data_IF_892702486724
#
_entry.id   IF_892702486724
#
_cell.length_a   1.000
_cell.length_b   1.000
_cell.length_c   1.000
_cell.angle_alpha   90.00
_cell.angle_beta   90.00
_cell.angle_gamma   90.00
#
_symmetry.space_group_name_H-M   'P 1'
#
loop_
_entity.id
_entity.type
_entity.pdbx_description
1 polymer ?
#
# COMPACT_ATOMS: atom_id res chain seq x y z
N UNK A 1 83.38 -11.34 28.18
CA UNK A 1 82.87 -10.39 27.84
C UNK A 1 81.84 -10.13 27.00
N UNK A 2 80.69 -10.49 26.81
CA UNK A 2 79.66 -11.03 25.50
C UNK A 2 79.30 -9.23 25.08
N UNK A 3 79.69 -9.23 23.32
CA UNK A 3 79.48 -8.31 22.36
C UNK A 3 77.50 -8.15 22.66
N UNK A 4 77.38 -7.59 23.77
CA UNK A 4 75.58 -7.41 23.81
C UNK A 4 74.91 -6.51 24.35
N UNK A 5 76.18 -5.55 25.02
CA UNK A 5 75.88 -4.32 25.86
C UNK A 5 76.43 -3.38 24.99
N UNK A 6 76.99 -3.18 23.76
CA UNK A 6 77.28 -2.50 22.91
C UNK A 6 76.39 -2.03 21.46
N UNK A 7 75.58 -2.65 21.73
CA UNK A 7 74.04 -2.04 20.57
C UNK A 7 73.34 -1.48 21.60
N UNK A 8 72.57 -0.73 21.45
CA UNK A 8 71.42 -0.03 22.42
C UNK A 8 70.37 -1.00 22.51
N UNK A 9 69.36 -0.82 23.50
CA UNK A 9 68.27 -1.69 23.62
C UNK A 9 67.05 -1.78 22.27
N UNK A 10 67.39 -3.42 22.18
CA UNK A 10 66.79 -4.21 21.16
C UNK A 10 65.27 -3.20 20.97
N UNK A 11 65.14 -2.44 20.03
CA UNK A 11 63.77 -1.63 19.78
C UNK A 11 63.01 -2.43 18.84
N UNK A 12 61.75 -3.09 19.27
CA UNK A 12 60.72 -3.66 18.21
C UNK A 12 59.73 -3.08 17.62
N UNK A 13 59.33 -3.01 16.52
CA UNK A 13 58.64 -2.67 15.40
C UNK A 13 57.26 -3.19 16.64
N UNK A 14 55.67 -2.49 16.44
CA UNK A 14 54.32 -2.96 16.94
C UNK A 14 54.49 -4.12 16.03
N UNK A 15 54.49 -4.67 15.02
CA UNK A 15 54.78 -5.43 14.28
C UNK A 15 55.21 -6.99 14.70
N UNK A 16 56.51 -6.68 15.52
CA UNK A 16 57.28 -7.72 15.93
C UNK A 16 56.90 -8.30 17.37
N UNK A 17 55.96 -6.98 17.97
CA UNK A 17 56.27 -6.72 19.23
C UNK A 17 54.81 -8.25 19.75
N UNK A 18 53.67 -7.58 18.73
CA UNK A 18 52.25 -8.05 18.49
C UNK A 18 52.75 -9.71 17.64
N UNK A 19 53.53 -9.70 17.24
CA UNK A 19 54.06 -11.63 16.93
C UNK A 19 54.66 -12.37 17.97
N UNK A 20 55.65 -11.54 18.91
CA UNK A 20 55.98 -12.32 19.99
C UNK A 20 55.69 -12.88 20.93
N UNK A 21 54.16 -11.75 21.52
CA UNK A 21 53.25 -11.56 21.97
C UNK A 21 51.82 -12.45 21.86
N UNK A 22 51.94 -12.89 20.41
CA UNK A 22 50.73 -13.89 19.89
C UNK A 22 49.52 -12.82 19.71
N UNK A 23 49.35 -11.69 19.89
CA UNK A 23 48.31 -10.67 20.20
C UNK A 23 48.19 -9.58 18.93
N UNK A 24 46.99 -8.90 18.13
CA UNK A 24 46.84 -8.30 17.02
C UNK A 24 47.63 -6.98 17.58
N UNK A 25 48.54 -6.14 16.24
CA UNK A 25 48.90 -4.60 16.37
C UNK A 25 47.84 -3.71 17.62
N UNK A 26 46.69 -3.72 16.75
CA UNK A 26 45.53 -3.09 17.50
C UNK A 26 45.62 -3.21 19.08
N UNK A 27 45.82 -4.41 19.97
CA UNK A 27 45.79 -4.34 21.15
C UNK A 27 47.12 -4.26 21.72
N UNK A 28 48.34 -4.21 21.01
CA UNK A 28 49.36 -3.67 21.50
C UNK A 28 48.84 -1.84 21.67
N UNK A 29 48.73 -1.60 20.49
CA UNK A 29 48.53 0.28 20.76
C UNK A 29 47.21 0.16 21.59
N UNK A 30 46.48 -0.15 22.25
CA UNK A 30 46.00 -0.25 22.75
C UNK A 30 46.49 -0.40 24.67
N UNK A 31 47.34 -1.10 24.63
CA UNK A 31 48.03 -1.16 25.90
C UNK A 31 48.77 -0.17 26.27
N UNK A 32 49.27 0.35 25.09
CA UNK A 32 49.89 1.65 25.15
C UNK A 32 49.31 3.03 25.46
N UNK A 33 47.89 3.30 24.51
CA UNK A 33 46.81 4.43 25.21
C UNK A 33 46.61 4.05 26.71
N UNK A 34 46.85 2.51 26.88
CA UNK A 34 46.28 2.40 28.54
C UNK A 34 47.78 2.59 29.16
N UNK A 35 48.64 3.00 29.10
CA UNK A 35 49.84 2.88 29.78
C UNK A 35 50.20 1.93 30.43
N UNK A 36 50.04 0.34 30.04
CA UNK A 36 50.32 -0.81 30.13
C UNK A 36 51.36 -1.60 29.74
N UNK A 37 52.05 -0.83 28.41
CA UNK A 37 52.92 -0.81 28.30
C UNK A 37 54.02 -0.16 27.42
N UNK A 38 55.24 0.12 27.88
CA UNK A 38 55.81 1.44 27.63
C UNK A 38 56.29 1.37 26.11
N UNK A 39 56.33 2.52 25.63
CA UNK A 39 57.18 2.53 24.50
C UNK A 39 57.55 3.70 24.15
N UNK A 40 58.54 4.27 22.96
CA UNK A 40 59.66 4.90 22.50
C UNK A 40 58.88 5.87 21.16
N UNK A 41 58.61 6.75 21.75
CA UNK A 41 57.98 7.16 19.67
C UNK A 41 59.67 7.56 18.65
N UNK A 42 59.76 6.83 17.30
CA UNK A 42 60.30 7.55 16.54
C UNK A 42 60.53 8.89 16.66
N UNK A 43 60.82 10.04 15.49
CA UNK A 43 60.80 11.63 15.61
C UNK A 43 59.14 11.37 14.21
N UNK A 44 59.17 10.41 13.93
CA UNK A 44 57.77 10.57 12.96
C UNK A 44 56.71 9.87 13.61
N UNK A 45 56.66 9.67 14.98
CA UNK A 45 55.72 9.49 15.70
C UNK A 45 55.23 8.38 15.79
N UNK A 46 55.81 7.23 15.42
CA UNK A 46 55.67 5.50 15.49
C UNK A 46 56.05 4.65 16.92
N UNK A 47 55.41 4.39 17.60
CA UNK A 47 55.84 3.06 18.17
C UNK A 47 56.98 2.47 18.36
N UNK A 48 57.78 2.29 19.18
CA UNK A 48 59.29 1.22 19.39
C UNK A 48 58.93 0.88 20.82
N UNK A 49 59.06 -0.50 21.05
CA UNK A 49 58.82 -1.72 22.19
C UNK A 49 60.57 -2.08 22.80
N UNK A 50 60.96 -1.71 23.95
CA UNK A 50 62.05 -2.66 24.14
C UNK A 50 61.82 -3.83 24.50
N UNK A 51 62.78 -4.60 23.60
CA UNK A 51 62.11 -5.96 23.33
C UNK A 51 62.12 -6.73 24.83
N UNK A 52 62.89 -6.22 26.04
CA UNK A 52 63.18 -6.59 27.41
C UNK A 52 61.64 -6.72 27.89
N UNK A 53 60.92 -5.88 27.77
CA UNK A 53 59.48 -5.29 28.13
C UNK A 53 58.78 -6.34 27.79
N UNK A 54 58.90 -6.31 26.12
CA UNK A 54 58.04 -7.57 25.75
C UNK A 54 58.28 -8.69 25.69
N UNK A 55 59.38 -9.60 25.87
CA UNK A 55 59.85 -10.42 26.76
C UNK A 55 59.37 -10.73 28.05
N UNK A 56 59.16 -9.59 28.87
CA UNK A 56 59.06 -10.01 30.75
C UNK A 56 57.20 -9.80 30.44
N UNK A 57 56.90 -9.13 29.48
CA UNK A 57 55.38 -9.68 29.35
C UNK A 57 54.68 -11.13 28.93
N UNK A 58 55.86 -11.89 27.77
CA UNK A 58 55.36 -12.94 27.47
C UNK A 58 55.29 -13.72 28.74
N UNK A 59 56.44 -13.52 29.10
CA UNK A 59 57.04 -14.34 30.73
C UNK A 59 56.09 -14.20 31.86
N UNK A 60 55.45 -13.29 31.98
CA UNK A 60 54.25 -12.54 33.39
C UNK A 60 54.75 -12.00 34.18
N UNK A 61 56.12 -11.90 33.93
CA UNK A 61 57.10 -10.93 34.95
C UNK A 61 57.40 -9.34 35.03
N UNK A 62 56.74 -8.91 34.20
CA UNK A 62 56.04 -7.45 33.80
C UNK A 62 55.26 -6.60 34.57
N UNK A 63 56.26 -6.15 35.49
CA UNK A 63 55.76 -4.94 36.20
C UNK A 63 55.40 -3.46 35.82
N UNK A 64 54.87 -2.89 36.02
CA UNK A 64 53.97 -2.23 35.49
C UNK A 64 55.30 -0.60 35.01
N UNK A 65 55.33 -0.30 34.29
CA UNK A 65 56.88 0.60 33.66
C UNK A 65 56.16 2.25 34.86
N UNK A 66 57.22 2.60 35.30
CA UNK A 66 57.08 4.21 36.22
C UNK A 66 57.24 5.02 34.61
N UNK A 67 55.95 6.01 35.54
CA UNK A 67 55.22 6.75 34.32
C UNK A 67 56.38 7.35 33.86
N UNK A 68 57.60 7.88 34.73
CA UNK A 68 58.58 8.47 34.17
C UNK A 68 59.64 7.75 32.84
N UNK A 69 59.50 6.58 32.48
CA UNK A 69 60.03 6.12 31.46
C UNK A 69 58.96 5.95 30.12
N UNK A 70 57.84 6.74 29.98
CA UNK A 70 57.28 6.99 28.74
C UNK A 70 57.18 8.61 28.53
N UNK A 71 57.51 8.49 26.91
CA UNK A 71 58.02 10.05 26.57
C UNK A 71 56.78 10.24 26.01
N UNK A 72 56.10 11.12 27.07
CA UNK A 72 55.09 11.88 26.59
C UNK A 72 55.52 13.10 26.55
N UNK A 73 55.76 13.28 25.24
CA UNK A 73 56.20 14.60 24.93
C UNK A 73 54.60 15.46 25.34
N UNK A 74 54.65 16.94 26.20
CA UNK A 74 54.36 17.85 26.69
C UNK A 74 52.94 17.62 25.95
N UNK A 75 51.92 16.89 27.07
CA UNK A 75 50.33 17.26 26.56
C UNK A 75 49.78 18.57 27.35
N UNK A 76 49.73 19.74 27.30
CA UNK A 76 49.50 20.84 28.16
C UNK A 76 48.15 20.22 28.42
N UNK A 77 47.39 20.11 29.38
CA UNK A 77 45.79 20.63 29.61
C UNK A 77 45.40 21.61 29.21
N UNK A 78 45.60 22.78 28.54
CA UNK A 78 44.65 23.71 28.12
C UNK A 78 44.57 22.78 26.44
N UNK A 79 45.29 22.26 25.84
CA UNK A 79 44.30 21.49 25.00
C UNK A 79 43.58 20.42 24.77
N UNK A 80 43.01 20.34 26.22
CA UNK A 80 42.14 19.10 26.16
C UNK A 80 40.35 20.01 26.34
N UNK A 81 41.02 21.05 25.88
CA UNK A 81 39.39 22.23 26.20
C UNK A 81 38.98 22.63 24.88
N UNK A 82 39.83 22.17 23.79
CA UNK A 82 39.56 22.71 22.08
C UNK A 82 38.83 22.08 21.68
N UNK A 83 37.77 20.84 22.17
CA UNK A 83 36.42 20.78 21.38
C UNK A 83 35.98 19.92 22.78
N UNK A 84 35.35 20.18 23.11
CA UNK A 84 33.80 19.96 24.48
C UNK A 84 32.93 20.38 23.86
N UNK A 85 31.56 19.69 23.38
CA UNK A 85 30.86 20.55 23.31
C UNK A 85 29.75 21.32 24.34
N UNK A 86 29.51 22.24 24.35
CA UNK A 86 28.82 22.69 25.64
C UNK A 86 27.90 22.31 25.72
N UNK A 87 26.87 22.05 27.09
CA UNK A 87 25.49 21.43 27.61
C UNK A 87 24.41 21.98 26.39
N UNK A 88 24.82 23.03 26.30
CA UNK A 88 23.43 23.34 25.07
C UNK A 88 23.23 22.79 23.94
N UNK A 89 24.94 22.96 22.95
CA UNK A 89 25.05 22.28 21.93
C UNK A 89 24.95 20.55 21.93
N UNK A 90 25.11 19.97 22.91
CA UNK A 90 24.84 18.57 23.21
C UNK A 90 23.23 18.52 23.19
N UNK A 91 22.60 18.73 24.40
CA UNK A 91 21.41 18.98 24.40
C UNK A 91 20.19 19.42 22.55
N UNK A 92 20.58 20.33 22.24
CA UNK A 92 20.02 20.72 21.06
C UNK A 92 20.48 19.35 19.63
N UNK A 93 21.37 18.83 19.89
CA UNK A 93 22.13 17.96 19.09
C UNK A 93 21.03 16.64 19.80
N UNK A 94 20.96 16.28 20.71
CA UNK A 94 19.74 14.86 21.62
C UNK A 94 18.89 15.24 20.73
N UNK A 95 18.09 16.62 21.18
CA UNK A 95 16.58 17.11 20.90
C UNK A 95 16.45 16.87 19.30
N UNK A 96 17.45 17.33 18.51
CA UNK A 96 17.55 17.22 16.50
C UNK A 96 17.54 15.76 16.60
N UNK A 97 18.04 14.90 17.24
CA UNK A 97 18.04 13.48 17.10
C UNK A 97 16.44 12.56 17.74
N UNK A 98 16.45 12.84 18.57
CA UNK A 98 14.93 12.75 19.10
C UNK A 98 13.65 13.20 18.14
N UNK A 99 14.12 14.50 17.73
CA UNK A 99 12.93 14.91 16.77
C UNK A 99 12.91 14.33 15.42
N UNK A 100 14.15 13.63 15.07
CA UNK A 100 14.00 13.49 13.81
C UNK A 100 13.46 11.77 13.98
N UNK A 101 13.56 11.09 14.58
CA UNK A 101 13.13 9.79 15.09
C UNK A 101 11.45 10.20 15.49
N UNK A 102 11.16 11.23 16.06
CA UNK A 102 10.03 11.34 16.03
C UNK A 102 8.81 11.67 14.81
N UNK A 103 9.57 12.09 14.21
CA UNK A 103 8.82 12.83 12.37
C UNK A 103 8.71 11.11 11.81
N UNK A 104 10.78 10.36 11.60
CA UNK A 104 10.40 8.99 11.00
C UNK A 104 9.07 8.21 11.54
N UNK A 105 8.74 8.29 13.07
CA UNK A 105 7.60 7.05 13.24
C UNK A 105 6.44 8.05 13.12
N UNK A 106 6.40 8.92 12.90
CA UNK A 106 4.96 9.70 12.50
C UNK A 106 4.32 9.19 10.97
N UNK A 107 5.91 9.75 9.90
CA UNK A 107 5.35 9.71 8.54
C UNK A 107 5.44 8.16 8.43
N UNK A 108 6.13 6.74 9.07
CA UNK A 108 5.78 5.40 8.97
C UNK A 108 4.09 5.30 9.44
N UNK A 109 3.77 6.07 10.24
CA UNK A 109 2.27 5.56 10.99
C UNK A 109 1.35 6.11 10.05
N UNK A 110 1.43 7.64 9.42
CA UNK A 110 0.68 7.90 8.23
C UNK A 110 1.19 6.89 6.91
N UNK A 111 1.83 6.33 6.78
CA UNK A 111 2.35 5.49 5.64
C UNK A 111 1.20 4.03 5.98
N UNK A 112 1.02 3.68 6.99
CA UNK A 112 0.45 2.76 7.18
C UNK A 112 -0.79 2.64 7.47
N UNK A 113 -1.43 3.97 7.93
CA UNK A 113 -2.51 4.78 7.35
C UNK A 113 -3.09 4.80 6.24
N UNK A 114 -2.30 4.93 5.15
CA UNK A 114 -2.69 5.26 3.85
C UNK A 114 -2.92 3.64 3.53
N UNK A 115 -2.48 2.76 3.54
CA UNK A 115 -2.12 1.02 3.17
C UNK A 115 -3.59 0.91 3.51
N UNK A 116 -4.05 0.99 4.85
CA UNK A 116 -4.94 0.47 5.04
C UNK A 116 -6.43 1.00 5.00
N UNK A 117 -6.48 2.39 4.58
CA UNK A 117 -7.61 3.02 3.56
C UNK A 117 -7.67 2.67 2.13
N UNK A 118 -6.16 2.13 1.86
CA UNK A 118 -5.98 1.60 0.39
C UNK A 118 -6.76 0.41 0.40
N UNK A 119 -6.56 -0.66 1.58
CA UNK A 119 -7.36 -2.01 1.43
C UNK A 119 -8.38 -1.74 1.68
N UNK A 120 -9.08 -1.05 2.68
CA UNK A 120 -10.46 -0.81 2.66
C UNK A 120 -11.08 -0.68 1.87
N UNK A 121 -10.36 0.53 0.60
CA UNK A 121 -11.25 1.04 -0.51
C UNK A 121 -11.37 0.03 -1.57
N UNK A 122 -10.35 -0.74 -1.24
CA UNK A 122 -10.42 -2.24 -3.10
C UNK A 122 -11.47 -2.98 -2.06
N UNK A 123 -11.72 -3.34 -0.95
CA UNK A 123 -12.51 -4.21 -0.92
C UNK A 123 -14.12 -3.85 -0.74
N UNK A 124 -14.58 -2.69 -0.32
CA UNK A 124 -15.58 -1.52 -0.59
C UNK A 124 -15.55 -1.81 -2.53
N UNK A 125 -15.06 -1.53 -3.24
CA UNK A 125 -14.97 -1.47 -4.68
C UNK A 125 -15.57 -2.91 -4.94
N UNK A 126 -14.59 -4.27 -4.80
CA UNK A 126 -14.75 -5.44 -4.65
C UNK A 126 -16.55 -5.77 -4.39
N UNK A 127 -17.00 -5.51 -3.15
CA UNK A 127 -17.95 -5.94 -2.80
C UNK A 127 -19.22 -5.36 -3.72
N UNK A 128 -18.75 -3.56 -3.95
CA UNK A 128 -19.96 -2.77 -4.64
C UNK A 128 -19.59 -3.86 -6.73
N UNK A 129 -18.53 -4.33 -6.80
CA UNK A 129 -18.28 -5.02 -7.57
C UNK A 129 -19.43 -6.20 -7.91
N UNK A 130 -19.49 -7.05 -7.21
CA UNK A 130 -20.46 -8.35 -6.78
C UNK A 130 -21.38 -7.92 -6.61
N UNK A 131 -22.37 -7.13 -5.76
CA UNK A 131 -23.52 -6.38 -5.73
C UNK A 131 -23.71 -5.87 -7.24
N UNK A 132 -23.17 -4.87 -7.77
CA UNK A 132 -23.89 -4.88 -9.05
C UNK A 132 -23.90 -6.35 -10.15
N UNK A 133 -22.71 -7.08 -9.75
CA UNK A 133 -22.86 -8.45 -10.76
C UNK A 133 -24.48 -9.26 -10.22
N UNK A 134 -24.76 -9.40 -8.64
CA UNK A 134 -25.68 -9.54 -8.63
C UNK A 134 -27.51 -8.76 -8.92
N UNK A 135 -27.09 -7.75 -8.82
CA UNK A 135 -28.37 -6.82 -9.44
C UNK A 135 -28.74 -7.14 -10.60
N UNK A 136 -27.91 -7.55 -11.42
CA UNK A 136 -27.86 -7.61 -12.87
C UNK A 136 -28.29 -9.07 -13.14
N UNK A 137 -27.79 -9.66 -12.63
CA UNK A 137 -28.72 -11.31 -12.71
C UNK A 137 -30.10 -11.43 -12.28
N UNK A 138 -29.74 -10.53 -11.06
CA UNK A 138 -31.41 -10.32 -10.98
C UNK A 138 -32.44 -9.82 -12.10
N UNK A 139 -31.95 -8.76 -12.43
CA UNK A 139 -32.47 -7.92 -13.43
C UNK A 139 -33.42 -9.16 -14.74
N UNK A 140 -31.86 -9.56 -14.91
CA UNK A 140 -32.08 -10.79 -16.09
C UNK A 140 -32.63 -11.65 -15.96
N UNK A 141 -33.25 -12.64 -14.74
CA UNK A 141 -33.85 -13.51 -14.49
C UNK A 141 -35.31 -13.08 -14.29
N UNK A 142 -35.16 -11.39 -14.07
CA UNK A 142 -37.24 -10.96 -13.86
C UNK A 142 -37.27 -10.69 -15.52
N UNK A 143 -36.47 -10.02 -16.02
CA UNK A 143 -37.06 -9.92 -17.22
C UNK A 143 -37.01 -11.43 -18.27
N UNK A 144 -36.39 -12.14 -17.82
CA UNK A 144 -36.45 -14.02 -18.61
C UNK A 144 -37.96 -14.66 -17.83
N UNK A 145 -38.07 -14.18 -16.96
CA UNK A 145 -39.45 -14.61 -15.83
C UNK A 145 -40.94 -13.57 -16.35
N UNK A 146 -40.65 -12.62 -16.83
CA UNK A 146 -41.53 -11.62 -17.69
C UNK A 146 -42.00 -11.64 -18.47
N UNK A 147 -40.94 -12.56 -19.68
CA UNK A 147 -40.97 -13.13 -20.88
C UNK A 147 -41.91 -14.26 -21.27
N UNK A 148 -41.22 -15.39 -20.24
CA UNK A 148 -42.57 -16.17 -19.65
C UNK A 148 -43.77 -16.62 -19.16
N UNK A 149 -44.29 -15.39 -18.55
CA UNK A 149 -45.55 -14.49 -18.48
C UNK A 149 -46.21 -13.98 -19.59
N UNK A 150 -45.88 -13.22 -20.22
CA UNK A 150 -46.02 -12.44 -21.63
C UNK A 150 -46.55 -13.78 -22.49
N UNK A 151 -45.87 -14.86 -22.77
CA UNK A 151 -45.81 -16.10 -23.71
C UNK A 151 -47.00 -16.96 -23.16
N UNK A 152 -47.08 -17.34 -21.50
CA UNK A 152 -48.98 -17.70 -20.88
C UNK A 152 -49.72 -16.69 -21.25
N UNK A 153 -49.42 -15.46 -21.27
CA UNK A 153 -51.17 -14.94 -21.35
C UNK A 153 -51.64 -15.18 -22.96
N UNK A 154 -50.32 -15.04 -24.12
CA UNK A 154 -49.95 -15.36 -24.99
C UNK A 154 -50.74 -15.81 -25.66
N UNK A 155 -50.40 -17.06 -25.12
CA UNK A 155 -51.59 -18.78 -25.41
C UNK A 155 -52.66 -19.02 -25.02
N UNK A 156 -52.81 -18.04 -23.68
CA UNK A 156 -54.23 -18.17 -23.40
C UNK A 156 -55.01 -17.12 -23.59
N UNK A 157 -55.01 -15.78 -24.23
CA UNK A 157 -55.32 -15.19 -25.34
C UNK A 157 -55.72 -15.97 -26.35
N UNK A 158 -55.02 -16.47 -27.28
CA UNK A 158 -55.12 -17.18 -28.64
C UNK A 158 -56.05 -18.38 -28.48
N UNK A 159 -56.00 -18.91 -26.71
CA UNK A 159 -57.12 -20.17 -26.90
C UNK A 159 -58.83 -19.54 -26.73
N UNK A 160 -58.42 -18.29 -25.96
CA UNK A 160 -60.16 -17.84 -26.16
C UNK A 160 -60.70 -16.85 -27.65
N UNK A 161 -58.85 -16.96 -28.26
CA UNK A 161 -60.07 -16.58 -29.80
C UNK A 161 -60.19 -17.40 -30.18
N UNK A 162 -59.99 -18.72 -30.10
CA UNK A 162 -60.33 -19.86 -30.86
C UNK A 162 -61.39 -20.16 -30.38
N UNK A 163 -62.16 -20.74 -29.07
CA UNK A 163 -63.36 -20.62 -28.22
C UNK A 163 -64.68 -19.64 -28.87
N UNK A 164 -64.13 -18.10 -28.52
CA UNK A 164 -65.11 -17.41 -29.25
C UNK A 164 -65.48 -17.54 -30.71
N UNK A 165 -63.87 -17.94 -31.95
CA UNK A 165 -64.56 -17.97 -32.88
C UNK A 165 -64.98 -19.43 -33.18
N UNK A 166 -65.18 -20.74 -32.35
CA UNK A 166 -66.22 -21.57 -32.34
C UNK A 166 -67.38 -21.47 -32.46
N UNK A 167 -67.49 -21.06 -30.98
CA UNK A 167 -68.96 -20.42 -31.00
C UNK A 167 -69.48 -19.81 -31.95
N UNK A 168 -69.10 -18.39 -32.13
CA UNK A 168 -69.53 -17.47 -33.44
C UNK A 168 -69.47 -18.85 -34.55
N UNK A 169 -69.46 -19.67 -34.95
CA UNK A 169 -69.22 -20.28 -36.13
C UNK A 169 -70.65 -21.37 -35.62
N UNK A 170 -70.35 -21.51 -35.12
CA UNK A 170 -71.77 -22.26 -34.43
C UNK A 170 -73.18 -21.51 -34.10
N UNK A 171 -73.07 -20.85 -34.12
CA UNK A 171 -74.33 -19.88 -33.80
C UNK A 171 -74.87 -19.34 -35.72
N UNK A 172 -73.39 -18.48 -36.48
CA UNK A 172 -73.77 -18.95 -38.07
C UNK A 172 -74.20 -20.20 -38.52
N UNK A 173 -74.27 -21.01 -37.86
CA UNK A 173 -74.66 -22.40 -38.12
C UNK A 173 -75.89 -22.82 -37.78
N UNK A 174 -76.29 -22.34 -36.42
CA UNK A 174 -77.97 -22.14 -36.26
C UNK A 174 -78.49 -21.71 -36.87
N UNK A 175 -78.03 -20.01 -37.01
CA UNK A 175 -79.45 -19.31 -37.68
C UNK A 175 -79.41 -19.69 -39.22
N UNK A 176 -78.23 -20.07 -40.14
CA UNK A 176 -78.81 -20.52 -41.00
C UNK A 176 -79.69 -21.77 -41.07
N UNK A 177 -79.60 -22.58 -40.43
CA UNK A 177 -80.57 -23.80 -40.23
C UNK A 177 -81.81 -23.33 -39.53
N UNK A 178 -82.31 -22.11 -38.46
CA UNK A 178 -83.40 -21.60 -38.57
C UNK A 178 -83.57 -20.76 -39.48
N UNK A 179 -83.08 -20.09 -40.99
CA UNK A 179 -83.72 -19.41 -41.43
C UNK A 179 -84.27 -20.18 -42.78
N UNK A 180 -83.72 -21.42 -42.48
CA UNK A 180 -83.62 -22.64 -44.04
C UNK A 180 -85.38 -23.52 -43.35
N UNK A 181 -85.50 -23.47 -41.81
CA UNK A 181 -86.67 -24.36 -41.30
C UNK A 181 -88.01 -23.04 -41.74
N UNK A 182 -87.69 -21.65 -41.52
CA UNK A 182 -88.72 -20.99 -41.54
C UNK A 182 -89.13 -20.34 -42.80
N UNK A 183 -88.45 -20.97 -44.12
CA UNK A 183 -88.96 -20.79 -45.44
C UNK A 183 -89.61 -21.85 -45.90
N UNK A 184 -89.55 -23.27 -45.00
CA UNK A 184 -90.10 -24.08 -45.61
C UNK A 184 -91.67 -24.10 -44.24
N UNK A 185 -91.65 -23.52 -43.73
CA UNK A 185 -92.88 -23.54 -43.03
C UNK A 185 -93.54 -22.10 -43.52
N UNK A 186 -93.31 -21.73 -44.24
CA UNK A 186 -93.59 -20.47 -45.24
C UNK A 186 -94.37 -21.26 -45.98
N UNK A 187 -93.92 -22.16 -46.98
CA UNK A 187 -94.57 -22.79 -47.76
C UNK A 187 -94.03 -22.37 -49.30
N UNK A 188 -93.03 -21.21 -48.93
CA UNK A 188 -92.30 -21.23 -50.34
C UNK A 188 -91.93 -22.86 -51.17
N UNK A 189 -92.07 -22.56 -52.56
CA UNK A 189 -91.70 -23.47 -52.82
C UNK A 189 -89.83 -22.85 -53.48
N UNK A 190 -88.93 -23.20 -52.59
CA UNK A 190 -87.52 -23.22 -53.23
C UNK A 190 -87.04 -24.90 -53.64
N UNK A 191 -86.07 -24.29 -54.88
CA UNK A 191 -85.09 -25.64 -55.01
C UNK A 191 -84.97 -26.19 -53.60
N UNK A 192 -85.34 -26.93 -52.87
CA UNK A 192 -84.66 -27.22 -51.60
C UNK A 192 -83.60 -27.93 -51.24
N UNK A 193 -82.66 -28.55 -52.74
CA UNK A 193 -81.49 -28.66 -52.84
C UNK A 193 -80.63 -27.47 -52.69
N UNK A 194 -80.91 -26.79 -53.49
CA UNK A 194 -79.97 -25.24 -53.42
C UNK A 194 -79.88 -24.62 -52.20
N UNK A 195 -81.39 -25.02 -51.48
CA UNK A 195 -80.95 -23.65 -50.26
C UNK A 195 -80.08 -24.95 -49.12
N UNK A 196 -80.40 -25.73 -49.23
CA UNK A 196 -79.43 -27.21 -48.65
C UNK A 196 -78.19 -27.02 -49.25
N UNK A 197 -77.62 -26.62 -50.26
CA UNK A 197 -76.42 -26.44 -50.93
C UNK A 197 -76.42 -24.96 -50.02
N UNK A 198 -76.57 -23.84 -50.16
CA UNK A 198 -76.20 -22.87 -49.40
C UNK A 198 -76.23 -22.73 -48.14
N UNK A 199 -76.55 -23.34 -47.52
CA UNK A 199 -76.68 -23.46 -45.93
C UNK A 199 -75.08 -24.59 -45.73
N UNK A 200 -75.21 -25.74 -46.49
CA UNK A 200 -73.74 -26.34 -46.34
C UNK A 200 -72.59 -25.70 -46.64
N UNK A 201 -72.76 -24.65 -47.73
CA UNK A 201 -71.61 -23.91 -48.02
C UNK A 201 -71.26 -22.76 -46.93
N UNK A 202 -72.09 -22.31 -46.13
CA UNK A 202 -71.91 -21.28 -44.85
C UNK A 202 -71.68 -21.53 -44.16
N UNK A 203 -71.87 -23.31 -43.86
CA UNK A 203 -71.44 -23.92 -42.47
C UNK A 203 -70.37 -23.93 -42.97
N UNK A 204 -69.59 -24.48 -44.06
CA UNK A 204 -68.14 -24.96 -44.48
C UNK A 204 -67.97 -23.62 -44.59
N UNK A 205 -68.02 -22.00 -44.68
CA UNK A 205 -67.13 -21.08 -45.16
C UNK A 205 -67.35 -20.76 -43.54
N UNK A 206 -67.98 -20.88 -42.26
CA UNK A 206 -67.63 -21.00 -41.17
C UNK A 206 -66.72 -21.18 -40.04
N UNK A 207 -66.59 -22.54 -40.67
CA UNK A 207 -65.25 -23.31 -40.13
C UNK A 207 -63.97 -23.04 -40.83
N UNK A 208 -64.07 -22.98 -42.22
CA UNK A 208 -62.81 -22.32 -42.33
C UNK A 208 -62.53 -21.06 -41.86
N UNK A 209 -63.27 -19.99 -42.15
CA UNK A 209 -62.76 -19.01 -40.71
C UNK A 209 -62.25 -19.01 -39.61
N UNK A 210 -62.72 -19.81 -38.96
CA UNK A 210 -62.72 -20.31 -37.55
C UNK A 210 -61.32 -21.02 -37.54
N UNK A 211 -60.94 -21.67 -38.48
CA UNK A 211 -59.57 -22.43 -38.08
C UNK A 211 -58.86 -21.01 -39.14
N UNK A 212 -58.61 -20.29 -39.39
CA UNK A 212 -57.76 -19.22 -39.99
C UNK A 212 -58.13 -18.59 -38.98
N UNK A 213 -58.95 -17.98 -37.77
CA UNK A 213 -58.43 -17.12 -37.14
C UNK A 213 -57.42 -17.83 -36.06
N UNK A 214 -57.93 -19.30 -35.56
CA UNK A 214 -57.09 -20.16 -34.66
C UNK A 214 -55.85 -20.00 -35.11
N UNK A 215 -55.69 -20.12 -36.55
CA UNK A 215 -54.01 -20.45 -37.17
C UNK A 215 -53.08 -18.88 -36.77
N UNK A 216 -54.07 -17.94 -37.32
CA UNK A 216 -53.59 -16.56 -37.29
C UNK A 216 -53.43 -16.49 -35.59
N UNK A 217 -54.12 -16.58 -34.52
CA UNK A 217 -53.90 -16.51 -33.27
C UNK A 217 -53.10 -16.96 -32.10
N UNK A 218 -52.56 -18.64 -33.18
CA UNK A 218 -51.44 -19.06 -32.85
C UNK A 218 -49.91 -18.63 -33.63
N UNK A 219 -50.05 -17.48 -34.60
CA UNK A 219 -48.43 -17.26 -34.97
C UNK A 219 -48.86 -15.63 -34.18
N UNK A 220 -49.68 -14.95 -33.86
CA UNK A 220 -49.86 -14.31 -33.21
C UNK A 220 -49.01 -14.27 -31.87
N UNK A 221 -49.74 -15.31 -30.98
CA UNK A 221 -49.09 -15.53 -29.82
C UNK A 221 -47.46 -15.85 -29.71
N UNK A 222 -47.37 -16.93 -30.77
CA UNK A 222 -45.89 -17.12 -30.91
C UNK A 222 -44.66 -15.88 -31.19
N UNK A 223 -45.48 -14.94 -32.00
CA UNK A 223 -44.61 -13.81 -31.99
C UNK A 223 -44.37 -12.76 -31.29
N UNK A 224 -45.38 -13.06 -30.52
CA UNK A 224 -45.28 -12.27 -29.23
C UNK A 224 -44.41 -13.01 -28.45
N UNK A 225 -44.77 -14.44 -28.07
CA UNK A 225 -43.23 -14.86 -27.22
C UNK A 225 -41.97 -14.91 -27.32
N UNK A 226 -41.76 -15.14 -29.10
CA UNK A 226 -40.56 -14.87 -29.77
C UNK A 226 -39.75 -13.43 -29.25
N UNK A 227 -40.69 -12.06 -29.83
CA UNK A 227 -40.26 -10.83 -29.44
C UNK A 227 -40.31 -11.04 -27.84
N UNK A 228 -41.01 -11.24 -27.08
CA UNK A 228 -41.07 -11.20 -25.78
C UNK A 228 -39.22 -12.17 -24.97
N UNK A 229 -38.81 -12.86 -25.21
CA UNK A 229 -37.89 -13.76 -25.78
C UNK A 229 -36.37 -13.14 -26.25
N UNK A 230 -36.61 -12.13 -27.21
CA UNK A 230 -35.47 -11.24 -27.89
C UNK A 230 -35.51 -10.36 -27.10
N UNK A 231 -36.26 -9.97 -26.50
CA UNK A 231 -36.34 -8.34 -25.28
C UNK A 231 -35.77 -8.84 -24.37
N UNK A 232 -36.11 -9.86 -23.14
CA UNK A 232 -35.00 -10.50 -22.19
C UNK A 232 -34.11 -10.76 -22.19
N UNK A 233 -33.28 -11.24 -23.69
CA UNK A 233 -31.95 -12.19 -23.99
C UNK A 233 -31.12 -10.35 -24.39
N UNK A 234 -31.56 -9.65 -25.02
CA UNK A 234 -31.52 -8.61 -24.99
C UNK A 234 -31.07 -7.44 -23.88
N UNK A 235 -32.06 -7.05 -22.87
CA UNK A 235 -31.64 -6.66 -21.70
C UNK A 235 -30.61 -7.57 -20.50
N UNK A 236 -30.47 -8.89 -20.62
CA UNK A 236 -29.66 -9.35 -20.30
C UNK A 236 -28.34 -9.03 -21.15
N UNK A 237 -28.14 -9.13 -22.17
CA UNK A 237 -27.05 -8.65 -22.51
C UNK A 237 -26.33 -7.29 -22.29
N UNK A 238 -27.10 -6.37 -21.86
CA UNK A 238 -27.29 -5.00 -22.05
C UNK A 238 -26.68 -4.62 -20.66
N UNK A 239 -27.14 -5.40 -19.42
CA UNK A 239 -26.86 -5.48 -18.13
C UNK A 239 -25.35 -6.00 -18.07
N UNK A 240 -24.89 -7.09 -19.03
CA UNK A 240 -23.50 -7.74 -18.56
C UNK A 240 -21.90 -6.79 -19.55
N UNK A 241 -22.62 -5.56 -20.39
CA UNK A 241 -21.92 -4.62 -20.89
C UNK A 241 -22.08 -3.42 -19.63
N UNK A 242 -22.84 -3.03 -19.06
CA UNK A 242 -22.82 -1.86 -17.98
C UNK A 242 -22.34 -2.36 -16.45
N UNK A 243 -22.35 -4.04 -16.23
CA UNK A 243 -21.09 -4.31 -15.05
C UNK A 243 -20.14 -4.48 -15.54
N UNK A 244 -19.48 -4.72 -16.79
CA UNK A 244 -18.12 -4.39 -17.07
C UNK A 244 -17.62 -3.26 -17.42
N UNK A 245 -18.49 -2.04 -17.70
CA UNK A 245 -18.17 -0.69 -17.43
C UNK A 245 -18.28 -0.23 -16.13
N UNK A 246 -18.91 -0.60 -14.94
CA UNK A 246 -19.13 -0.43 -14.11
C UNK A 246 -17.89 -0.77 -13.21
N UNK A 247 -17.30 -2.22 -13.43
CA UNK A 247 -16.33 -2.81 -12.79
C UNK A 247 -15.01 -1.90 -13.48
N UNK A 248 -14.86 -1.83 -14.76
CA UNK A 248 -14.04 -1.03 -15.44
C UNK A 248 -13.38 0.78 -14.95
N UNK A 249 -14.51 1.58 -14.34
CA UNK A 249 -14.56 2.64 -14.07
C UNK A 249 -13.78 2.74 -12.49
N UNK A 250 -14.17 1.44 -11.78
CA UNK A 250 -14.14 1.47 -10.58
C UNK A 250 -12.69 0.75 -10.65
N UNK A 251 -11.89 -0.23 -11.07
CA UNK A 251 -10.57 -0.34 -11.71
C UNK A 251 -9.64 1.07 -11.75
N UNK A 252 -10.16 1.81 -12.67
CA UNK A 252 -9.57 3.11 -12.81
C UNK A 252 -9.61 3.99 -12.07
N UNK A 253 -10.53 4.40 -10.77
CA UNK A 253 -10.57 5.11 -9.75
C UNK A 253 -9.62 4.61 -8.63
N UNK A 254 -9.50 3.16 -8.60
CA UNK A 254 -8.37 2.63 -7.84
C UNK A 254 -7.17 3.20 -8.01
N UNK A 255 -7.07 2.86 -9.31
CA UNK A 255 -5.33 3.25 -10.26
C UNK A 255 -4.61 4.68 -9.34
N UNK A 256 -6.02 5.54 -9.61
CA UNK A 256 -6.02 6.92 -9.60
C UNK A 256 -5.76 7.53 -7.88
N UNK A 257 -6.67 6.31 -6.89
CA UNK A 257 -6.69 6.83 -5.76
C UNK A 257 -5.09 6.15 -5.31
N UNK A 258 -4.91 4.91 -5.35
CA UNK A 258 -3.44 4.84 -5.65
C UNK A 258 -2.28 5.41 -5.94
N UNK A 259 -2.25 5.96 -7.23
CA UNK A 259 -1.14 6.67 -7.61
C UNK A 259 -1.34 8.06 -6.54
N UNK A 260 -2.56 8.54 -6.09
CA UNK A 260 -2.46 9.84 -4.80
C UNK A 260 -2.28 9.39 -3.97
N UNK A 261 -2.90 8.32 -3.24
CA UNK A 261 -2.06 8.35 -1.54
C UNK A 261 -0.42 8.06 -2.11
N UNK A 262 0.09 7.41 -3.10
CA UNK A 262 1.36 7.03 -3.65
C UNK A 262 2.47 8.70 -2.96
N UNK A 263 1.65 9.93 -3.80
CA UNK A 263 2.29 10.85 -3.56
C UNK A 263 2.30 11.52 -2.36
N UNK A 264 1.20 11.82 -1.88
CA UNK A 264 0.97 11.67 -0.56
C UNK A 264 1.97 11.05 0.15
N UNK A 265 2.27 9.69 0.94
CA UNK A 265 3.13 8.86 1.23
C UNK A 265 4.53 9.82 1.06
N UNK A 266 5.27 9.76 -0.31
CA UNK A 266 6.30 10.24 -1.04
C UNK A 266 6.42 11.63 0.11
N UNK A 267 5.68 12.43 -0.54
CA UNK A 267 5.41 13.72 0.54
C UNK A 267 5.34 13.85 1.85
N UNK A 268 5.08 13.17 2.50
CA UNK A 268 5.07 12.94 4.37
C UNK A 268 6.44 12.64 4.72
N UNK A 269 7.21 11.51 3.77
CA UNK A 269 8.49 11.31 3.68
C UNK A 269 9.20 12.04 3.56
N UNK A 270 9.65 12.66 2.67
CA UNK A 270 10.14 14.25 2.15
C UNK A 270 9.96 15.21 3.00
N UNK A 271 9.01 15.76 3.52
CA UNK A 271 8.54 16.68 4.17
C UNK A 271 9.46 16.06 5.75
N UNK A 272 9.51 15.29 6.23
CA UNK A 272 10.16 13.92 7.47
C UNK A 272 11.66 14.47 7.21
N UNK A 273 11.97 14.08 6.35
CA UNK A 273 13.27 14.18 6.20
C UNK A 273 13.97 15.54 6.06
N UNK A 274 13.14 16.25 5.31
CA UNK A 274 13.33 17.83 5.49
C UNK A 274 13.59 18.55 6.46
N UNK A 275 12.92 18.02 7.54
CA UNK A 275 13.10 18.83 8.71
C UNK A 275 13.60 18.12 9.98
N UNK A 276 14.20 16.95 9.54
CA UNK A 276 14.79 16.43 10.22
C UNK A 276 16.57 16.58 9.75
N UNK A 277 16.42 17.05 8.39
CA UNK A 277 18.04 17.35 8.06
C UNK A 277 18.11 18.77 8.94
N UNK A 278 16.46 19.64 8.64
CA UNK A 278 16.84 21.37 9.42
C UNK A 278 17.45 20.85 10.72
N UNK A 279 17.01 20.21 11.67
CA UNK A 279 17.37 20.17 12.72
C UNK A 279 18.92 19.52 13.39
N UNK A 280 19.08 18.79 12.37
CA UNK A 280 20.48 18.42 12.50
C UNK A 280 21.63 19.82 12.05
N UNK A 281 21.55 19.96 10.94
CA UNK A 281 22.10 21.72 10.54
C UNK A 281 22.53 22.55 11.54
N UNK A 282 20.74 23.36 12.05
CA UNK A 282 20.92 23.81 13.30
C UNK A 282 21.76 23.25 14.35
N UNK A 283 21.21 22.08 14.98
CA UNK A 283 22.56 21.56 15.68
C UNK A 283 23.96 21.77 15.75
N UNK A 284 24.14 21.76 14.31
CA UNK A 284 25.78 21.52 13.74
C UNK A 284 26.24 23.14 14.11
N UNK A 285 25.10 23.81 13.37
CA UNK A 285 25.59 25.03 13.67
C UNK A 285 25.86 25.84 14.96
N UNK A 286 25.02 25.65 15.81
CA UNK A 286 25.42 25.79 17.48
C UNK A 286 26.30 25.50 17.89
N UNK A 287 27.29 24.08 17.27
CA UNK A 287 28.40 23.95 17.50
C UNK A 287 29.51 24.66 17.21
N UNK A 288 29.41 25.09 16.02
CA UNK A 288 30.27 25.47 15.41
C UNK A 288 30.47 27.58 15.70
N UNK A 289 29.46 27.92 16.40
CA UNK A 289 29.09 29.12 16.62
C UNK A 289 29.73 29.78 18.00
N UNK A 290 30.95 28.74 18.54
CA UNK A 290 31.89 29.69 19.66
C UNK A 290 33.72 29.71 19.24
N UNK A 291 33.91 30.66 19.29
CA UNK A 291 35.08 31.38 18.84
C UNK A 291 36.29 30.55 20.38
N UNK A 292 37.22 29.75 20.46
CA UNK A 292 38.60 29.46 20.43
C UNK A 292 38.55 30.61 22.61
N UNK A 293 38.49 29.93 23.75
CA UNK A 293 38.57 30.54 24.80
C UNK A 293 40.04 31.28 24.27
N UNK A 294 40.30 32.78 24.55
CA UNK A 294 41.93 33.76 24.61
C UNK A 294 42.51 32.81 25.30
N UNK A 295 43.56 32.72 25.19
CA UNK A 295 44.63 32.31 26.26
C UNK A 295 44.54 33.02 27.40
N UNK A 296 44.64 32.93 28.95
CA UNK A 296 44.74 34.16 29.52
C UNK A 296 46.34 34.58 29.98
N UNK A 297 46.72 35.08 29.62
CA UNK A 297 47.97 35.95 29.65
C UNK A 297 47.92 35.96 31.21
N UNK A 298 48.98 34.97 31.26
CA UNK A 298 49.85 34.73 32.36
C UNK A 298 51.45 35.81 32.46
N UNK A 299 51.39 36.79 32.43
CA UNK A 299 52.36 37.80 32.98
C UNK A 299 51.58 39.15 33.71
N UNK A 300 51.35 38.74 35.06
CA UNK A 300 50.93 39.73 35.94
C UNK A 300 52.29 39.24 36.94
N UNK A 301 53.77 40.52 37.03
CA UNK A 301 54.31 40.25 38.44
C UNK A 301 54.11 40.29 39.70
N UNK A 302 54.56 39.29 40.27
CA UNK A 302 54.45 39.46 41.79
C UNK A 302 55.02 41.28 42.75
N UNK A 303 53.75 41.42 43.06
CA UNK A 303 54.52 42.53 43.78
C UNK A 303 54.83 42.02 45.15
N UNK A 304 55.95 41.92 45.38
CA UNK A 304 56.68 41.59 46.41
C UNK A 304 56.14 42.96 47.79
N UNK A 305 55.49 42.62 48.30
CA UNK A 305 55.32 43.59 49.54
C UNK A 305 55.97 43.37 50.46
N UNK A 306 56.46 44.71 51.11
CA UNK A 306 57.26 44.69 52.59
C UNK A 306 56.88 44.55 53.57
N UNK A 307 57.66 43.60 54.42
CA UNK A 307 57.06 42.79 55.33
C UNK A 307 56.96 43.84 56.70
N UNK A 308 55.90 44.31 57.34
CA UNK A 308 56.13 44.68 58.66
C UNK A 308 57.08 43.86 59.48
N UNK A 309 57.48 44.91 60.51
CA UNK A 309 57.82 44.48 61.71
C UNK A 309 57.29 43.56 63.28
N UNK A 310 57.80 42.68 63.60
CA UNK A 310 57.63 42.54 64.86
C UNK A 310 57.22 42.77 66.25
N UNK A 311 56.57 43.14 66.95
CA UNK A 311 56.29 44.19 68.14
C UNK A 311 57.16 44.24 69.30
N UNK A 312 56.51 45.67 70.27
CA UNK A 312 57.40 45.62 71.36
C UNK A 312 57.76 44.68 72.58
N UNK A 313 58.98 45.38 72.61
CA UNK A 313 58.97 45.73 74.42
C UNK A 313 60.31 46.40 74.07
#
# INVERSE_FOLDING_TARGET
>A
MTDRDRLGPELLTPGAAAALLHVDRKTVARWVRAGRLASVRTPGGHHRFRSSDVMAIRSGAYERPDPARQDHARQDPADTTAWWPSTESLAAAVVAEAVAVALEVEARGAALAVELLRAEARDAAERAAAAAERAAAARAFAAEAAARTVARDALRTATRVRVRADVAASQVAAAAGAALDARVAAGEDPDGERLGVLAAQARSAAERTTRDVARAAVVVAAAVADTAARTARTTAAAEVVYADEGARAARELLVTANAAADRTRRGTESRAAGVALAAREAAAALHAERPCPTPRDSRAPHEVGPGSPVGGA
#
